data_IF_940106093288
#
_entry.id   IF_940106093288
#
_cell.length_a   1.000
_cell.length_b   1.000
_cell.length_c   1.000
_cell.angle_alpha   90.00
_cell.angle_beta   90.00
_cell.angle_gamma   90.00
#
_symmetry.space_group_name_H-M   'P 1'
#
loop_
_entity.id
_entity.type
_entity.pdbx_description
1 polymer ?
#
# COMPACT_ATOMS: atom_id res chain seq x y z
N UNK A 1 6.54 10.24 -0.44
CA UNK A 1 6.05 10.44 0.62
C UNK A 1 6.96 10.70 1.59
N UNK A 2 8.14 10.86 1.65
CA UNK A 2 8.56 11.92 2.98
C UNK A 2 8.04 13.34 3.40
N UNK A 3 8.38 13.92 1.92
CA UNK A 3 7.58 15.03 1.93
C UNK A 3 6.39 15.51 2.49
N UNK A 4 5.52 14.86 1.92
CA UNK A 4 3.88 14.47 2.24
C UNK A 4 4.39 14.39 3.59
N UNK A 5 4.78 13.54 4.22
CA UNK A 5 4.69 13.83 6.11
C UNK A 5 5.13 14.77 6.65
N UNK A 6 6.37 15.37 5.96
CA UNK A 6 6.70 16.92 6.66
C UNK A 6 5.66 17.72 6.27
N UNK A 7 5.22 18.08 4.70
CA UNK A 7 3.72 18.84 4.89
C UNK A 7 2.70 17.96 5.98
N UNK A 8 2.58 17.53 6.22
CA UNK A 8 1.72 17.07 7.42
C UNK A 8 1.81 17.12 8.61
N UNK A 9 3.24 17.47 9.05
CA UNK A 9 3.73 17.81 10.71
C UNK A 9 3.57 19.24 10.49
N UNK A 10 3.98 20.04 9.42
CA UNK A 10 3.95 21.39 9.68
C UNK A 10 2.47 21.48 9.86
N UNK A 11 1.99 21.24 9.10
CA UNK A 11 0.05 21.68 8.97
C UNK A 11 -0.51 21.24 10.73
N UNK A 12 0.12 19.73 10.74
CA UNK A 12 -0.52 19.78 12.55
C UNK A 12 0.05 20.52 13.47
N UNK A 13 1.49 21.25 13.32
CA UNK A 13 1.96 22.27 14.23
C UNK A 13 1.52 23.48 14.12
N UNK A 14 0.83 23.90 13.01
CA UNK A 14 0.14 25.41 12.60
C UNK A 14 -1.45 24.94 13.30
N UNK A 15 -1.74 24.16 13.16
CA UNK A 15 -3.02 23.83 13.99
C UNK A 15 -3.11 23.60 15.52
N UNK A 16 -2.34 23.32 15.67
CA UNK A 16 -1.74 23.38 17.50
C UNK A 16 -1.73 22.24 17.95
N UNK A 17 -1.94 21.39 17.10
CA UNK A 17 -2.73 19.74 17.27
C UNK A 17 -1.42 19.07 17.84
N UNK A 18 0.11 19.52 17.30
CA UNK A 18 1.52 18.25 17.78
C UNK A 18 2.15 20.04 17.78
N UNK A 19 3.03 20.00 19.03
CA UNK A 19 4.31 20.46 19.05
C UNK A 19 5.64 19.95 18.19
N UNK A 20 6.34 20.35 17.64
CA UNK A 20 7.30 19.79 16.90
C UNK A 20 8.80 20.66 18.09
N UNK A 21 9.44 19.41 18.51
CA UNK A 21 10.70 19.66 19.02
C UNK A 21 12.17 19.17 18.45
N UNK A 22 12.92 20.21 18.05
CA UNK A 22 14.00 19.80 16.66
C UNK A 22 14.14 20.97 16.04
N UNK A 23 15.26 21.22 15.53
CA UNK A 23 15.69 22.10 14.14
C UNK A 23 15.35 21.60 13.16
N UNK A 24 14.61 20.65 12.57
CA UNK A 24 13.54 20.25 11.97
C UNK A 24 12.67 19.42 11.50
N UNK A 25 11.70 19.30 11.23
CA UNK A 25 10.50 17.69 10.88
C UNK A 25 11.32 16.95 10.45
N UNK A 26 12.53 16.81 9.81
CA UNK A 26 12.73 15.62 9.08
C UNK A 26 13.06 14.14 9.57
N UNK A 27 13.77 14.42 10.92
CA UNK A 27 14.00 13.01 11.68
C UNK A 27 12.84 12.66 12.58
N UNK A 28 11.53 13.27 12.35
CA UNK A 28 10.51 12.81 12.31
C UNK A 28 9.75 12.26 12.08
N UNK A 29 9.93 12.99 10.28
CA UNK A 29 9.33 11.98 9.11
C UNK A 29 9.67 10.93 8.51
N UNK A 30 11.42 11.32 9.02
CA UNK A 30 12.11 9.95 8.49
C UNK A 30 11.97 8.30 9.04
N UNK A 31 11.34 8.84 10.70
CA UNK A 31 11.04 7.84 11.49
C UNK A 31 10.01 7.30 11.39
N UNK A 32 8.79 8.14 10.93
CA UNK A 32 7.39 8.09 10.35
C UNK A 32 7.58 7.14 8.95
N UNK A 33 7.83 7.74 8.09
CA UNK A 33 8.26 6.94 6.77
C UNK A 33 8.82 5.37 6.99
N UNK A 34 9.86 5.37 7.50
CA UNK A 34 10.37 4.17 7.87
C UNK A 34 9.24 3.13 8.30
N UNK A 35 8.55 3.67 9.79
CA UNK A 35 7.55 2.70 10.02
C UNK A 35 6.43 2.53 9.35
N UNK A 36 6.07 3.60 8.02
CA UNK A 36 5.44 2.65 7.05
C UNK A 36 5.38 1.74 6.16
N UNK A 37 6.30 2.15 5.62
CA UNK A 37 7.20 1.55 4.93
C UNK A 37 7.42 -0.20 5.20
N UNK A 38 7.69 -0.57 6.61
CA UNK A 38 7.23 -2.01 7.50
C UNK A 38 5.96 -2.32 7.39
N UNK A 39 4.93 -1.77 7.04
CA UNK A 39 3.20 -1.60 6.89
C UNK A 39 2.54 -2.16 5.74
N UNK A 40 3.11 -0.91 4.70
CA UNK A 40 2.62 -0.61 3.29
C UNK A 40 3.55 -1.26 2.10
N UNK A 41 3.07 -2.06 1.17
CA UNK A 41 3.61 -2.64 0.25
C UNK A 41 4.48 -1.09 -0.74
N UNK A 42 5.55 -1.38 -1.29
CA UNK A 42 6.47 -0.40 -1.88
C UNK A 42 5.51 0.58 -2.41
N UNK A 43 5.30 2.06 -1.78
CA UNK A 43 4.53 2.84 -2.44
C UNK A 43 4.99 3.79 -3.74
N UNK A 44 5.94 3.35 -4.35
CA UNK A 44 6.62 3.56 -5.64
C UNK A 44 5.76 2.68 -6.70
N UNK A 45 4.56 1.95 -6.40
CA UNK A 45 4.02 1.23 -7.43
C UNK A 45 2.89 2.48 -8.01
N UNK A 46 3.30 2.71 -9.32
CA UNK A 46 2.17 3.38 -9.89
C UNK A 46 1.18 3.31 -9.56
N UNK A 47 -0.19 4.01 -10.31
CA UNK A 47 -1.65 3.59 -10.53
C UNK A 47 -1.42 2.83 -11.53
N UNK A 48 -1.00 3.01 -12.32
CA UNK A 48 -0.81 1.69 -13.99
C UNK A 48 -0.28 0.30 -13.29
N UNK A 49 1.04 0.12 -12.62
CA UNK A 49 1.14 -1.13 -11.92
C UNK A 49 0.38 -1.65 -10.93
N UNK A 50 -0.18 -0.77 -10.29
CA UNK A 50 -1.60 -1.15 -9.28
C UNK A 50 -2.78 -1.92 -10.14
N UNK A 51 -3.10 -1.55 -11.00
CA UNK A 51 -3.97 -1.88 -12.26
C UNK A 51 -3.32 -3.12 -12.92
N UNK A 52 -2.60 -2.78 -13.49
CA UNK A 52 -1.84 -4.58 -14.06
C UNK A 52 -1.87 -5.70 -13.05
N UNK A 53 -1.39 -5.62 -11.88
CA UNK A 53 -1.55 -6.19 -10.89
C UNK A 53 -2.88 -6.68 -10.18
N UNK A 54 -4.24 -5.57 -10.57
CA UNK A 54 -5.74 -6.38 -10.16
C UNK A 54 -6.11 -7.29 -11.22
N UNK A 55 -5.31 -6.84 -12.46
CA UNK A 55 -5.53 -7.43 -13.81
C UNK A 55 -5.05 -9.01 -14.09
N UNK A 56 -3.82 -9.00 -13.59
CA UNK A 56 -3.13 -9.93 -13.64
C UNK A 56 -4.12 -11.11 -12.46
N UNK A 57 -4.25 -10.48 -11.67
CA UNK A 57 -5.44 -11.47 -10.23
C UNK A 57 -6.53 -12.21 -10.92
N UNK A 58 -7.49 -11.03 -11.67
CA UNK A 58 -8.58 -11.71 -11.86
C UNK A 58 -8.14 -12.53 -13.24
N UNK A 59 -7.63 -12.10 -14.27
CA UNK A 59 -6.69 -13.26 -14.99
C UNK A 59 -6.75 -14.77 -14.33
N UNK A 60 -5.89 -14.63 -13.50
CA UNK A 60 -5.59 -15.92 -12.70
C UNK A 60 -6.48 -16.66 -12.46
N UNK A 61 -7.03 -15.78 -11.56
CA UNK A 61 -8.74 -16.81 -11.22
C UNK A 61 -10.14 -16.41 -11.70
N UNK A 62 -9.67 -16.48 -13.56
CA UNK A 62 -10.67 -16.79 -14.07
C UNK A 62 -10.07 -17.96 -14.70
N UNK A 63 -8.99 -18.65 -14.31
CA UNK A 63 -8.58 -19.87 -14.62
C UNK A 63 -8.40 -21.25 -14.17
N UNK A 64 -9.92 -21.34 -13.52
CA UNK A 64 -10.31 -22.74 -12.26
C UNK A 64 -9.14 -23.80 -12.79
N UNK A 65 -8.99 -24.13 -13.55
CA UNK A 65 -7.90 -25.31 -13.73
C UNK A 65 -6.75 -25.14 -13.26
N UNK A 66 -6.00 -23.58 -13.17
CA UNK A 66 -4.49 -23.38 -12.80
C UNK A 66 -5.02 -22.78 -11.54
N UNK A 67 -5.92 -22.27 -10.97
CA UNK A 67 -6.34 -21.43 -9.77
C UNK A 67 -6.84 -22.44 -8.42
N UNK A 68 -7.28 -23.91 -8.94
CA UNK A 68 -7.77 -24.79 -7.27
C UNK A 68 -7.15 -25.59 -6.99
N UNK A 69 -6.25 -25.52 -7.78
CA UNK A 69 -5.05 -27.11 -7.48
C UNK A 69 -3.55 -26.38 -7.10
N UNK A 70 -2.67 -25.16 -7.52
CA UNK A 70 -1.56 -25.13 -7.41
C UNK A 70 -1.84 -23.75 -6.31
N UNK A 71 -2.76 -22.95 -6.47
CA UNK A 71 -2.66 -21.26 -6.19
C UNK A 71 -2.76 -21.36 -4.37
N UNK A 72 -4.07 -21.61 -3.84
CA UNK A 72 -4.16 -22.16 -2.77
C UNK A 72 -3.49 -22.54 -1.61
N UNK A 73 -2.31 -23.69 -2.09
CA UNK A 73 -1.46 -24.40 -1.54
C UNK A 73 -0.65 -23.10 -1.60
N UNK A 74 -0.03 -22.99 -2.67
CA UNK A 74 1.51 -21.97 -2.60
C UNK A 74 1.52 -20.20 -1.97
N UNK A 75 0.14 -19.69 -1.73
CA UNK A 75 -0.46 -19.07 -1.09
C UNK A 75 -1.42 -18.39 0.03
N UNK A 76 -1.26 -19.62 0.33
CA UNK A 76 -2.58 -19.53 1.59
C UNK A 76 -4.39 -19.31 0.93
N UNK A 77 -4.34 -18.24 0.16
CA UNK A 77 -5.92 -17.83 -0.47
C UNK A 77 -6.35 -18.16 -1.44
N UNK A 78 -7.46 -18.36 -1.50
CA UNK A 78 -8.46 -18.99 -2.00
C UNK A 78 -9.28 -18.00 -3.81
N UNK A 79 -9.58 -18.10 -4.54
CA UNK A 79 -9.77 -17.88 -5.67
C UNK A 79 -10.58 -16.27 -5.27
N UNK A 80 -11.77 -16.97 -4.54
CA UNK A 80 -12.42 -15.66 -3.73
C UNK A 80 -11.75 -14.82 -2.90
N UNK A 81 -10.44 -15.31 -2.09
CA UNK A 81 -10.48 -13.70 -1.22
C UNK A 81 -9.06 -13.20 -2.53
N UNK A 82 -8.78 -13.89 -3.49
CA UNK A 82 -8.05 -13.19 -4.03
C UNK A 82 -8.98 -12.14 -4.92
N UNK A 83 -9.95 -12.36 -5.58
CA UNK A 83 -11.00 -11.98 -5.76
C UNK A 83 -10.90 -10.44 -5.11
N UNK A 84 -11.71 -10.69 -3.22
CA UNK A 84 -11.32 -9.48 -2.36
C UNK A 84 -10.44 -8.41 -2.50
N UNK A 85 -9.17 -9.34 -2.78
CA UNK A 85 -8.07 -8.33 -2.77
C UNK A 85 -7.95 -7.36 -3.94
N UNK A 86 -8.20 -8.09 -5.25
CA UNK A 86 -8.60 -7.39 -6.36
C UNK A 86 -9.20 -6.39 -6.05
N UNK A 87 -10.34 -6.19 -5.67
CA UNK A 87 -11.30 -5.38 -5.20
C UNK A 87 -10.97 -4.09 -4.41
N UNK A 88 -9.71 -3.92 -3.65
CA UNK A 88 -8.78 -3.57 -2.74
C UNK A 88 -8.19 -2.33 -3.72
N UNK A 89 -7.46 -2.85 -5.07
CA UNK A 89 -6.83 -2.18 -6.39
C UNK A 89 -7.67 -0.87 -6.69
N UNK A 90 -6.93 -0.02 -7.38
CA UNK A 90 -7.50 1.07 -8.42
C UNK A 90 -7.99 -0.10 -9.42
N UNK A 91 -9.20 0.65 -9.86
CA UNK A 91 -9.90 0.25 -11.06
C UNK A 91 -9.64 1.08 -12.16
N UNK A 92 -9.41 2.64 -12.10
CA UNK A 92 -8.69 3.35 -12.92
C UNK A 92 -7.57 3.76 -12.61
#
# INVERSE_FOLDING_TARGET
MIQIIIGALKELEQEDDVILLGPSPQKAAEKITAKLRSMVPNPDLTPEEMRGVRLLILHAISNKSFFDWEMPTLTGFTAARFQEIAEKLPRE
#
